data_IF_199416306604
#
_entry.id   IF_199416306604
#
_cell.length_a   1.000
_cell.length_b   1.000
_cell.length_c   1.000
_cell.angle_alpha   90.00
_cell.angle_beta   90.00
_cell.angle_gamma   90.00
#
_symmetry.space_group_name_H-M   'P 1'
#
loop_
_entity.id
_entity.type
_entity.pdbx_description
1 polymer ?
#
# COMPACT_ATOMS: atom_id res chain seq x y z
N UNK A 1 -11.61 -16.12 -4.51
CA UNK A 1 -11.78 -15.27 -3.76
C UNK A 1 -12.61 -14.16 -4.86
N UNK A 2 -13.74 -13.37 -4.63
CA UNK A 2 -14.10 -12.40 -5.84
C UNK A 2 -13.56 -10.83 -5.62
N UNK A 3 -13.37 -10.27 -6.78
CA UNK A 3 -12.74 -9.41 -6.83
C UNK A 3 -14.30 -8.22 -6.63
N UNK A 4 -14.12 -7.35 -6.11
CA UNK A 4 -15.25 -6.58 -5.92
C UNK A 4 -14.76 -5.23 -6.76
N UNK A 5 -15.34 -4.41 -7.20
CA UNK A 5 -15.45 -2.84 -8.08
C UNK A 5 -16.29 -1.78 -6.70
N UNK A 6 -15.63 -1.19 -5.99
CA UNK A 6 -16.04 -0.16 -5.38
C UNK A 6 -16.24 0.90 -5.76
N UNK A 7 -17.35 1.36 -5.72
CA UNK A 7 -17.88 3.43 -6.13
C UNK A 7 -17.09 3.80 -4.87
N UNK A 8 -16.10 4.81 -5.14
CA UNK A 8 -15.77 5.84 -4.69
C UNK A 8 -15.96 7.39 -4.95
N UNK A 9 -15.95 8.10 -4.05
CA UNK A 9 -15.50 9.74 -4.11
C UNK A 9 -14.35 10.14 -4.07
N UNK A 10 -13.38 11.17 -4.92
CA UNK A 10 -12.13 11.63 -4.51
C UNK A 10 -12.12 12.31 -3.27
N UNK A 11 -11.48 12.09 -2.66
CA UNK A 11 -10.78 12.61 -1.45
C UNK A 11 -9.81 13.72 -1.77
N UNK A 12 -9.92 15.26 -1.23
CA UNK A 12 -8.70 16.27 -0.82
C UNK A 12 -7.41 15.65 -0.25
N UNK A 13 -6.53 16.76 -1.04
CA UNK A 13 -5.59 16.39 -0.05
C UNK A 13 -5.01 15.48 0.21
N UNK A 14 -4.72 14.20 -0.21
CA UNK A 14 -3.92 13.10 -0.73
C UNK A 14 -2.71 13.34 -1.65
N UNK A 15 -2.20 14.78 -1.34
CA UNK A 15 -1.12 14.70 -2.00
C UNK A 15 0.50 14.38 -1.10
N UNK A 16 0.85 13.44 -1.56
CA UNK A 16 2.00 12.60 -0.78
C UNK A 16 3.27 14.54 -0.99
N UNK A 17 4.16 14.30 0.39
CA UNK A 17 5.14 14.99 0.25
C UNK A 17 6.36 14.17 -0.23
N UNK A 18 8.15 14.93 0.68
CA UNK A 18 9.20 14.61 -0.20
C UNK A 18 9.34 12.94 0.48
N UNK A 19 8.33 13.19 1.95
CA UNK A 19 8.76 11.65 2.65
C UNK A 19 7.17 11.12 2.60
N UNK A 20 6.45 11.09 1.20
CA UNK A 20 5.13 10.06 1.30
C UNK A 20 3.87 11.07 2.33
N UNK A 21 2.65 10.45 2.12
CA UNK A 21 1.83 11.16 2.13
C UNK A 21 1.59 10.64 3.82
N UNK A 22 1.85 12.16 4.70
CA UNK A 22 1.20 12.00 6.38
C UNK A 22 0.02 12.24 6.76
N UNK A 23 -0.73 11.83 7.61
CA UNK A 23 -1.94 12.92 7.96
C UNK A 23 -2.15 11.62 9.48
N UNK A 24 -2.86 12.50 10.28
CA UNK A 24 -3.35 12.01 11.55
C UNK A 24 -3.99 11.01 11.59
N UNK A 25 -3.57 9.82 12.24
CA UNK A 25 -4.24 7.97 12.26
C UNK A 25 -5.73 8.06 11.88
N UNK A 26 -6.53 8.74 12.62
CA UNK A 26 -8.45 9.09 12.31
C UNK A 26 -8.67 9.78 11.02
N UNK A 27 -7.64 9.90 10.46
CA UNK A 27 -7.64 10.29 8.91
C UNK A 27 -7.63 9.55 7.68
N UNK A 28 -6.62 9.05 8.13
CA UNK A 28 -6.79 7.39 7.56
C UNK A 28 -7.57 6.04 7.66
N UNK A 29 -7.95 6.16 9.32
CA UNK A 29 -9.09 5.20 9.51
C UNK A 29 -10.83 5.87 9.09
N UNK A 30 -11.03 7.12 8.48
CA UNK A 30 -12.24 7.10 7.61
C UNK A 30 -12.23 6.45 6.35
N UNK A 31 -13.52 5.76 5.83
CA UNK A 31 -14.11 5.06 5.07
C UNK A 31 -13.66 5.63 3.77
N UNK A 32 -12.99 5.04 3.30
CA UNK A 32 -12.06 5.02 1.69
C UNK A 32 -11.45 6.07 1.67
N UNK A 33 -10.28 6.22 2.64
CA UNK A 33 -9.81 7.45 2.50
C UNK A 33 -7.72 6.61 2.07
N UNK A 34 -8.03 5.52 2.87
CA UNK A 34 -6.74 4.31 2.60
C UNK A 34 -6.73 3.84 1.41
N UNK A 35 -8.25 3.55 1.13
CA UNK A 35 -8.36 2.77 -0.13
C UNK A 35 -8.29 3.73 -1.56
N UNK A 36 -8.84 4.93 -1.41
CA UNK A 36 -8.73 5.77 -2.57
C UNK A 36 -7.19 6.35 -3.00
N UNK A 37 -6.00 6.11 -1.62
CA UNK A 37 -4.79 6.73 -1.99
C UNK A 37 -4.38 5.54 -2.29
N UNK A 38 -4.41 4.12 -2.38
CA UNK A 38 -3.41 3.06 -2.83
C UNK A 38 -4.00 2.69 -3.95
N UNK A 39 -5.60 2.65 -4.46
CA UNK A 39 -6.05 2.68 -5.46
C UNK A 39 -5.03 3.86 -6.63
N UNK A 40 -5.54 4.98 -6.24
CA UNK A 40 -4.27 6.25 -6.98
C UNK A 40 -2.81 5.74 -7.40
N UNK A 41 -2.39 5.24 -6.22
CA UNK A 41 -0.81 4.84 -6.53
C UNK A 41 -0.35 4.17 -7.40
N UNK A 42 -1.22 2.67 -7.19
CA UNK A 42 -1.31 1.78 -8.20
C UNK A 42 -1.43 2.22 -9.80
N UNK A 43 -2.78 3.34 -9.85
CA UNK A 43 -3.23 3.44 -11.30
C UNK A 43 -1.74 4.68 -11.81
N UNK A 44 -1.33 5.30 -10.61
CA UNK A 44 -0.05 6.48 -11.02
C UNK A 44 1.30 6.01 -11.51
N UNK A 45 1.31 4.54 -11.23
CA UNK A 45 2.24 3.83 -11.47
C UNK A 45 2.19 3.05 -12.78
N UNK A 46 0.86 2.92 -13.73
CA UNK A 46 0.70 2.39 -14.82
C UNK A 46 0.05 1.22 -14.66
N UNK A 47 -0.86 0.89 -13.30
CA UNK A 47 -1.02 -0.49 -12.97
C UNK A 47 0.01 -1.66 -12.08
N UNK A 48 -0.47 -2.49 -11.03
CA UNK A 48 -0.11 -3.50 -10.78
C UNK A 48 0.15 -4.68 -10.99
N UNK A 49 -0.94 -4.91 -12.54
CA UNK A 49 -0.84 -6.44 -12.73
C UNK A 49 0.47 -6.95 -13.07
N UNK A 50 0.54 -8.07 -12.69
CA UNK A 50 2.12 -9.32 -13.20
C UNK A 50 3.11 -8.69 -12.23
N UNK A 51 2.73 -7.33 -11.50
CA UNK A 51 4.45 -6.81 -10.85
C UNK A 51 4.08 -7.61 -9.39
N UNK A 52 5.28 -7.37 -8.98
CA UNK A 52 5.58 -8.20 -7.48
C UNK A 52 6.20 -6.63 -6.47
N UNK A 53 5.89 -7.10 -5.09
CA UNK A 53 5.47 -5.35 -4.39
C UNK A 53 6.40 -5.92 -3.12
N UNK A 54 6.87 -5.08 -2.32
CA UNK A 54 7.34 -5.05 -1.36
C UNK A 54 6.05 -4.17 0.09
N UNK A 55 5.79 -5.03 0.90
CA UNK A 55 4.89 -4.03 1.89
C UNK A 55 5.55 -4.03 3.05
N UNK A 56 5.93 -2.66 3.42
CA UNK A 56 6.76 -2.85 4.63
C UNK A 56 6.10 -1.70 6.27
N UNK A 57 6.23 -1.46 7.17
CA UNK A 57 6.09 -0.57 8.10
C UNK A 57 6.53 -0.56 9.45
N UNK A 58 6.38 0.17 10.24
CA UNK A 58 7.52 0.53 11.68
C UNK A 58 6.58 0.04 12.95
N UNK A 59 5.22 -0.28 12.99
CA UNK A 59 4.63 -1.17 13.48
C UNK A 59 3.73 -0.39 14.25
N UNK A 60 3.39 1.27 13.45
CA UNK A 60 2.81 2.11 14.61
C UNK A 60 1.34 1.80 14.74
N UNK A 61 0.44 2.33 15.56
CA UNK A 61 -1.18 1.98 15.55
C UNK A 61 -1.32 2.34 14.16
N UNK A 62 -2.79 1.10 13.58
CA UNK A 62 -3.06 1.15 12.53
C UNK A 62 -2.45 0.29 11.58
N UNK A 63 -0.78 0.00 11.41
CA UNK A 63 -0.10 -0.39 10.27
C UNK A 63 -0.95 -2.05 9.95
N UNK A 64 -1.10 -2.78 10.90
CA UNK A 64 -1.80 -3.92 10.15
C UNK A 64 -2.81 -4.07 9.87
N UNK A 65 -4.07 -3.33 10.35
CA UNK A 65 -5.44 -3.12 9.57
C UNK A 65 -5.00 -2.73 8.30
N UNK A 66 -4.17 -1.50 8.48
CA UNK A 66 -3.61 -0.92 6.55
C UNK A 66 -3.06 -1.89 5.86
N UNK A 67 -2.24 -2.81 6.16
CA UNK A 67 -1.61 -3.44 5.89
C UNK A 67 -2.55 -4.70 5.21
N UNK A 68 -2.87 -5.00 5.61
CA UNK A 68 -4.76 -6.28 5.29
C UNK A 68 -5.22 -5.35 4.19
N UNK A 69 -5.79 -4.14 3.91
CA UNK A 69 -6.28 -3.14 3.31
C UNK A 69 -5.68 -3.75 1.96
N UNK A 70 -4.26 -3.33 1.84
CA UNK A 70 -3.26 -3.01 1.15
C UNK A 70 -3.08 -4.82 0.23
N UNK A 71 -3.27 -5.15 1.16
CA UNK A 71 -2.75 -6.56 0.78
C UNK A 71 -4.32 -7.56 -0.32
N UNK A 72 -5.18 -7.35 0.33
CA UNK A 72 -6.66 -7.47 -0.47
C UNK A 72 -6.64 -6.52 -1.95
N UNK A 73 -6.78 -5.09 -1.84
CA UNK A 73 -6.43 -4.24 -2.75
C UNK A 73 -5.28 -4.99 -4.05
N UNK A 74 -3.72 -5.32 -3.43
CA UNK A 74 -3.02 -5.56 -4.47
C UNK A 74 -3.38 -6.81 -5.01
N UNK A 75 -3.84 -7.65 -4.35
CA UNK A 75 -5.08 -8.92 -5.09
C UNK A 75 -6.09 -8.38 -6.27
N UNK A 76 -6.82 -7.97 -5.72
CA UNK A 76 -7.52 -7.44 -6.28
C UNK A 76 -7.12 -6.79 -7.68
N UNK A 77 -6.35 -6.05 -7.92
CA UNK A 77 -5.76 -5.43 -8.73
C UNK A 77 -4.65 -6.46 -9.66
N UNK A 78 -4.39 -7.54 -9.05
CA UNK A 78 -3.86 -8.16 -10.01
C UNK A 78 -1.85 -8.63 -9.80
N UNK A 79 -1.61 -7.62 -8.56
CA UNK A 79 -0.02 -8.00 -8.18
C UNK A 79 0.63 -9.79 -8.00
N UNK A 80 1.14 -9.56 -8.76
CA UNK A 80 1.47 -11.53 -9.13
C UNK A 80 2.11 -11.88 -7.89
N UNK A 81 2.86 -10.98 -6.67
CA UNK A 81 2.83 -11.43 -5.73
C UNK A 81 3.53 -10.06 -4.85
N UNK A 82 3.64 -10.45 -3.26
CA UNK A 82 3.87 -9.41 -2.03
C UNK A 82 5.02 -10.14 -1.10
N UNK A 83 6.01 -9.67 -1.10
CA UNK A 83 7.12 -9.98 0.27
C UNK A 83 6.74 -8.57 1.04
N UNK A 84 5.89 -9.34 2.46
CA UNK A 84 5.43 -8.61 3.82
C UNK A 84 6.44 -8.89 4.93
N UNK A 85 6.67 -8.03 5.61
CA UNK A 85 7.54 -8.23 6.97
C UNK A 85 6.47 -8.99 7.84
N UNK A 86 7.08 -10.18 8.87
CA UNK A 86 6.72 -10.89 9.69
C UNK A 86 5.38 -9.68 10.93
N UNK A 87 4.10 -10.01 10.71
CA UNK A 87 2.95 -9.00 11.14
C UNK A 87 2.84 -7.67 10.97
N UNK A 88 3.58 -7.82 9.38
CA UNK A 88 3.47 -6.24 8.91
C UNK A 88 4.66 -5.60 9.35
N UNK A 89 5.62 -6.15 9.93
CA UNK A 89 7.05 -5.25 10.91
C UNK A 89 8.48 -5.27 9.71
N UNK A 90 8.51 -4.20 9.03
CA UNK A 90 9.48 -4.02 7.75
C UNK A 90 10.20 -2.83 8.26
N UNK A 91 11.53 -1.94 8.70
CA UNK A 91 12.06 -1.07 8.50
C UNK A 91 12.14 -0.59 7.11
N UNK A 92 12.12 1.03 7.13
CA UNK A 92 12.18 1.56 5.66
C UNK A 92 13.93 1.15 4.73
N UNK A 93 15.24 0.94 5.78
CA UNK A 93 16.39 0.29 5.58
C UNK A 93 16.11 -1.32 4.64
N UNK A 94 15.34 -2.13 5.49
CA UNK A 94 15.00 -3.62 4.70
C UNK A 94 13.98 -3.25 3.99
N UNK A 95 13.29 -2.68 3.71
CA UNK A 95 12.10 -2.78 2.72
C UNK A 95 13.32 -2.34 1.52
N UNK A 96 13.91 -1.10 1.40
CA UNK A 96 14.82 -0.85 0.06
C UNK A 96 15.30 -1.92 -0.03
N UNK A 97 16.19 -2.52 0.90
CA UNK A 97 17.28 -3.84 0.38
C UNK A 97 16.43 -4.84 -0.54
N UNK A 98 15.13 -5.22 0.29
CA UNK A 98 14.98 -6.29 -0.37
C UNK A 98 14.37 -5.73 -1.97
N UNK A 99 13.54 -4.87 -1.86
CA UNK A 99 13.32 -4.23 -3.33
C UNK A 99 14.32 -4.72 -4.57
N UNK A 100 15.43 -4.06 -4.10
CA UNK A 100 17.04 -4.19 -4.70
C UNK A 100 17.12 -5.90 -5.06
N UNK A 101 17.29 -6.35 -3.79
CA UNK A 101 17.83 -7.87 -3.83
C UNK A 101 16.92 -8.73 -4.66
N UNK A 102 16.05 -8.51 -4.19
CA UNK A 102 14.62 -9.03 -5.58
C UNK A 102 13.87 -9.04 -6.35
N UNK A 103 14.67 -7.58 -6.81
CA UNK A 103 14.07 -7.06 -7.81
C UNK A 103 12.52 -7.17 -8.16
N UNK A 104 12.20 -6.55 -7.21
CA UNK A 104 10.70 -5.83 -7.19
C UNK A 104 10.51 -4.76 -8.03
N UNK A 105 8.94 -4.89 -8.45
CA UNK A 105 8.87 -3.40 -8.77
C UNK A 105 8.62 -2.08 -8.00
N UNK A 106 8.40 -1.92 -6.37
CA UNK A 106 8.59 -1.17 -5.62
C UNK A 106 7.88 -1.72 -4.21
N UNK A 107 8.04 -1.06 -3.47
CA UNK A 107 7.18 -1.08 -2.12
C UNK A 107 6.60 0.22 -1.92
N UNK A 108 5.44 -0.25 -0.63
CA UNK A 108 4.70 0.31 0.03
C UNK A 108 5.36 0.32 1.83
N UNK A 109 5.79 1.85 2.43
CA UNK A 109 5.42 1.61 3.88
C UNK A 109 4.93 2.60 4.95
#
# INVERSE_FOLDING_TARGET
MNMLEIPCKPIMGQKPGTSGLRKKTRVFMQPGYLENFIQSVFDGIGGVAGKRLVLGGDGRYFNRPAAQTILKMAAANGVAGMIVGQDGLLSTPAASNLIRQRGTDGGLI
#
